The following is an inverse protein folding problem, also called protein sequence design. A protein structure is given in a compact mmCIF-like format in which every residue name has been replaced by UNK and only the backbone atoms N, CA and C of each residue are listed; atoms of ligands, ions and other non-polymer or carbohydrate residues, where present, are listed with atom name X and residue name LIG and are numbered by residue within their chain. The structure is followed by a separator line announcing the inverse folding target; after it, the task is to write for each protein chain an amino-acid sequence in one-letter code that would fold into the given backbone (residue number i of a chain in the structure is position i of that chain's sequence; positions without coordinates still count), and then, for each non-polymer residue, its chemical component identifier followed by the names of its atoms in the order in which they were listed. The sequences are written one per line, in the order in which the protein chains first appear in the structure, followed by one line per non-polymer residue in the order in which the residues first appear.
data_IF_811804055660
#
_entry.id   IF_811804055660
#
_cell.length_a   1.000
_cell.length_b   1.000
_cell.length_c   1.000
_cell.angle_alpha   90.00
_cell.angle_beta   90.00
_cell.angle_gamma   90.00
#
_symmetry.space_group_name_H-M   'P 1'
#
loop_
_entity.id
_entity.type
_entity.pdbx_description
1 polymer ?
#
# COMPACT_ATOMS: atom_id res chain seq x y z
N UNK A 1 -12.54 8.89 -26.74
CA UNK A 1 -11.92 8.16 -26.24
C UNK A 1 -10.46 8.54 -24.90
N UNK A 2 -11.02 8.54 -23.87
CA UNK A 2 -9.93 8.90 -22.55
C UNK A 2 -8.94 8.19 -22.79
N UNK A 3 -7.71 9.25 -23.28
CA UNK A 3 -5.94 8.84 -23.22
C UNK A 3 -5.66 7.50 -22.14
N UNK A 4 -5.34 6.83 -22.33
CA UNK A 4 -5.00 5.98 -21.18
C UNK A 4 -3.65 6.43 -20.83
N UNK A 5 -2.58 6.71 -20.11
CA UNK A 5 -1.51 7.03 -19.58
C UNK A 5 -0.29 6.21 -19.19
N UNK A 6 0.64 6.11 -20.14
CA UNK A 6 1.38 4.90 -19.89
C UNK A 6 2.63 5.02 -18.34
N UNK A 7 2.00 3.94 -17.44
CA UNK A 7 2.28 3.58 -16.46
C UNK A 7 1.44 4.38 -14.97
N UNK A 8 0.37 4.65 -15.35
CA UNK A 8 -0.56 5.25 -14.74
C UNK A 8 -1.51 4.30 -14.08
N UNK A 9 -2.23 4.61 -13.19
CA UNK A 9 -3.38 4.01 -12.66
C UNK A 9 -4.83 5.06 -12.97
N UNK A 10 -4.67 6.24 -12.51
CA UNK A 10 -5.39 7.54 -12.51
C UNK A 10 -5.27 7.64 -14.28
N UNK A 11 -6.36 7.83 -15.19
CA UNK A 11 -6.47 8.53 -16.24
C UNK A 11 -7.07 10.08 -16.29
N UNK A 12 -7.27 10.47 -15.10
CA UNK A 12 -7.98 11.72 -14.59
C UNK A 12 -6.97 12.54 -13.64
N UNK A 13 -7.69 13.85 -13.62
CA UNK A 13 -6.44 14.64 -12.19
C UNK A 13 -8.16 15.00 -11.84
N UNK A 14 -8.94 14.64 -10.72
CA UNK A 14 -9.88 15.32 -10.73
C UNK A 14 -9.76 16.88 -9.63
N UNK A 15 -10.68 17.78 -9.78
CA UNK A 15 -10.54 19.06 -8.63
C UNK A 15 -10.25 18.30 -7.54
N UNK A 16 -9.50 19.12 -6.34
CA UNK A 16 -9.00 18.93 -5.51
C UNK A 16 -10.44 19.69 -4.14
N UNK A 17 -11.07 19.05 -3.62
CA UNK A 17 -12.37 19.20 -3.00
C UNK A 17 -12.14 19.94 -1.67
N UNK A 18 -10.93 20.56 -1.78
CA UNK A 18 -10.95 21.73 -0.52
C UNK A 18 -10.40 23.19 -1.35
N UNK A 19 -9.99 23.01 -2.39
CA UNK A 19 -9.99 23.97 -3.63
C UNK A 19 -11.17 24.90 -3.97
N UNK A 20 -11.09 26.51 -3.93
CA UNK A 20 -12.30 27.31 -4.32
C UNK A 20 -12.60 27.02 -5.53
N UNK A 21 -11.75 26.88 -6.10
CA UNK A 21 -10.79 27.59 -7.99
C UNK A 21 -10.42 26.58 -8.52
N UNK A 22 -11.11 26.02 -9.16
CA UNK A 22 -10.05 24.91 -10.17
C UNK A 22 -10.11 24.94 -11.81
N UNK A 23 -9.25 24.80 -12.33
CA UNK A 23 -9.38 25.38 -13.88
C UNK A 23 -9.33 23.32 -14.22
N UNK A 24 -10.50 23.28 -14.94
CA UNK A 24 -10.63 22.67 -15.79
C UNK A 24 -10.09 22.26 -17.29
N UNK A 25 -8.61 21.54 -17.30
CA UNK A 25 -8.60 21.32 -18.91
C UNK A 25 -8.74 20.43 -18.89
N UNK A 26 -9.71 19.59 -19.34
CA UNK A 26 -10.27 18.59 -19.94
C UNK A 26 -11.10 18.61 -21.26
N UNK A 27 -11.29 19.95 -21.19
CA UNK A 27 -11.80 20.70 -22.99
C UNK A 27 -11.23 21.26 -23.40
N UNK A 28 -9.53 21.25 -23.91
CA UNK A 28 -9.34 22.08 -24.57
C UNK A 28 -9.06 21.39 -25.38
N UNK A 29 -9.25 22.01 -26.90
CA UNK A 29 -9.71 20.56 -28.16
C UNK A 29 -8.63 20.83 -29.73
N UNK A 30 -7.80 21.44 -28.69
CA UNK A 30 -6.60 21.71 -29.62
C UNK A 30 -4.98 21.24 -29.09
N UNK A 31 -4.88 19.95 -28.47
CA UNK A 31 -3.90 19.72 -27.67
C UNK A 31 -3.43 18.86 -29.22
N UNK A 32 -1.90 19.48 -29.30
CA UNK A 32 -0.75 19.22 -30.78
C UNK A 32 -0.33 17.90 -30.16
N UNK A 33 -0.45 17.28 -31.52
CA UNK A 33 -0.01 15.58 -31.57
C UNK A 33 1.76 15.61 -30.88
N UNK A 34 2.28 16.25 -30.17
CA UNK A 34 3.33 16.42 -29.49
C UNK A 34 2.89 16.31 -27.69
N UNK A 35 2.16 17.28 -27.56
CA UNK A 35 1.54 17.75 -26.45
C UNK A 35 0.86 16.17 -25.94
N UNK A 36 0.29 15.23 -26.81
CA UNK A 36 -0.69 13.96 -27.10
C UNK A 36 0.70 13.27 -26.74
N UNK A 37 1.56 12.51 -27.47
CA UNK A 37 2.08 12.20 -26.94
C UNK A 37 3.00 12.43 -25.33
N UNK A 38 3.45 13.54 -24.86
CA UNK A 38 3.70 14.08 -23.89
C UNK A 38 3.16 13.66 -22.79
N UNK A 39 1.62 13.81 -22.95
CA UNK A 39 0.45 13.63 -21.90
C UNK A 39 0.67 12.02 -21.62
N UNK A 40 1.47 11.14 -22.71
CA UNK A 40 1.44 9.60 -22.62
C UNK A 40 2.86 9.26 -21.44
N UNK A 41 4.01 10.35 -21.46
CA UNK A 41 4.83 9.86 -20.64
C UNK A 41 4.68 10.82 -19.46
N UNK A 42 3.73 11.00 -18.93
CA UNK A 42 3.72 11.90 -17.68
C UNK A 42 4.72 11.54 -16.75
N UNK A 43 6.26 12.71 -16.56
CA UNK A 43 6.81 12.44 -15.14
C UNK A 43 6.58 12.51 -14.24
N UNK A 44 7.05 11.66 -13.05
CA UNK A 44 7.03 12.10 -11.86
C UNK A 44 8.20 13.11 -11.21
N UNK A 45 7.65 14.08 -10.73
CA UNK A 45 8.34 14.73 -9.54
C UNK A 45 8.24 14.77 -8.18
N UNK A 46 9.34 15.32 -7.68
CA UNK A 46 9.47 14.39 -6.01
C UNK A 46 9.65 15.95 -5.79
N UNK A 47 9.25 16.06 -4.66
CA UNK A 47 9.59 17.10 -3.48
C UNK A 47 9.32 16.88 -2.43
N UNK A 48 10.46 17.90 -1.82
CA UNK A 48 11.16 17.37 -0.56
C UNK A 48 9.76 17.39 0.99
N UNK A 49 9.68 17.00 1.21
CA UNK A 49 8.79 16.92 2.75
C UNK A 49 9.41 17.71 4.19
N UNK A 50 9.13 18.67 4.14
CA UNK A 50 9.61 19.16 5.61
C UNK A 50 9.30 19.29 6.80
N UNK A 51 8.69 17.47 6.67
CA UNK A 51 8.35 17.22 8.13
C UNK A 51 9.17 17.09 9.39
N UNK A 52 8.94 17.52 10.76
CA UNK A 52 9.80 17.91 11.66
C UNK A 52 9.50 16.36 12.60
N UNK A 53 8.38 15.55 12.20
CA UNK A 53 8.79 14.27 12.95
C UNK A 53 8.22 13.20 12.00
N UNK A 54 8.01 11.94 12.07
CA UNK A 54 7.97 10.82 11.45
C UNK A 54 7.15 9.72 11.41
N UNK A 55 6.90 9.66 12.90
CA UNK A 55 5.86 8.81 13.79
C UNK A 55 4.73 9.12 13.40
N UNK A 56 3.35 8.88 13.05
CA UNK A 56 2.35 8.86 12.86
C UNK A 56 1.87 7.47 14.08
N UNK A 57 0.11 8.30 14.24
CA UNK A 57 -0.11 7.05 15.42
C UNK A 57 -2.11 7.61 15.02
N UNK A 58 -2.90 6.32 15.11
CA UNK A 58 -4.03 6.17 14.69
C UNK A 58 -4.48 5.36 16.11
N UNK A 59 -6.20 5.65 15.98
CA UNK A 59 -6.86 5.12 17.31
C UNK A 59 -7.80 4.32 16.74
N UNK A 60 -7.61 3.68 15.44
CA UNK A 60 -8.79 3.09 14.73
C UNK A 60 -8.95 1.51 15.53
N UNK A 61 -10.13 1.41 15.71
CA UNK A 61 -10.32 -0.48 15.95
C UNK A 61 -9.94 -1.12 15.15
N UNK A 62 -10.29 -0.69 13.87
CA UNK A 62 -10.31 -1.83 12.84
C UNK A 62 -8.71 -2.24 12.23
N UNK A 63 -7.67 -1.16 12.98
CA UNK A 63 -5.94 -1.21 12.64
C UNK A 63 -5.03 -1.83 13.76
N UNK A 64 -4.72 -2.86 13.53
CA UNK A 64 -4.01 -3.70 14.89
C UNK A 64 -2.61 -2.85 14.89
N UNK A 65 -2.34 -1.92 14.54
CA UNK A 65 -1.32 -1.28 14.78
C UNK A 65 -1.82 0.26 15.16
N UNK A 66 -0.43 0.86 16.17
CA UNK A 66 -0.89 2.26 16.45
C UNK A 66 -0.30 3.23 16.10
N UNK A 67 0.70 2.96 15.72
CA UNK A 67 2.80 4.23 15.24
C UNK A 67 2.72 2.88 13.86
N UNK A 68 3.06 3.94 12.92
CA UNK A 68 2.93 3.67 11.34
C UNK A 68 4.48 5.14 11.16
N UNK A 69 5.25 4.75 9.83
CA UNK A 69 5.85 5.25 9.38
C UNK A 69 5.96 5.39 7.89
N UNK A 70 5.71 6.61 7.56
CA UNK A 70 5.75 6.77 5.56
C UNK A 70 6.81 7.83 5.23
N UNK A 71 8.07 7.03 4.64
CA UNK A 71 8.98 7.94 4.33
C UNK A 71 8.67 8.70 3.23
N UNK A 72 7.10 8.27 2.50
CA UNK A 72 6.75 9.00 1.25
C UNK A 72 5.35 10.16 1.57
N UNK A 73 4.95 10.66 0.64
CA UNK A 73 3.75 10.86 0.65
C UNK A 73 3.03 10.68 -0.43
N UNK A 74 2.28 10.20 -1.05
CA UNK A 74 1.63 9.91 -3.08
C UNK A 74 2.57 8.20 -3.24
N UNK A 75 2.30 7.85 -3.94
CA UNK A 75 2.71 6.57 -4.46
C UNK A 75 2.68 6.00 -6.01
N UNK A 76 3.84 6.27 -6.14
CA UNK A 76 4.12 5.77 -7.67
C UNK A 76 3.69 4.26 -8.20
N UNK A 77 3.27 3.38 -6.92
CA UNK A 77 2.35 2.41 -7.70
C UNK A 77 1.47 2.59 -8.55
N UNK A 78 0.58 3.82 -8.03
CA UNK A 78 -0.73 4.16 -9.05
C UNK A 78 -1.88 3.28 -9.03
N UNK A 79 -2.11 2.40 -7.47
CA UNK A 79 -3.15 2.06 -7.91
C UNK A 79 -4.67 2.69 -7.80
N UNK A 80 -5.13 2.05 -8.67
CA UNK A 80 -6.66 2.96 -9.39
C UNK A 80 -7.48 3.41 -8.24
N UNK A 81 -7.66 1.88 -7.25
CA UNK A 81 -8.58 1.92 -6.08
C UNK A 81 -7.60 2.17 -4.85
N UNK A 82 -6.63 2.88 -4.46
CA UNK A 82 -5.87 3.03 -3.47
C UNK A 82 -6.70 4.13 -2.57
N UNK A 83 -6.92 3.71 -1.29
CA UNK A 83 -7.59 4.59 -0.25
C UNK A 83 -7.07 5.75 0.08
N UNK A 84 -5.82 5.38 -0.04
CA UNK A 84 -5.03 6.67 0.35
C UNK A 84 -4.54 8.34 -0.60
N UNK A 85 -5.41 7.68 -1.88
CA UNK A 85 -5.38 8.92 -2.67
C UNK A 85 -6.11 10.69 -2.35
N UNK A 86 -7.28 10.01 -1.43
CA UNK A 86 -7.82 11.16 -0.75
C UNK A 86 -6.67 12.27 0.19
N UNK A 87 -5.22 11.78 0.55
CA UNK A 87 -4.75 12.12 1.22
C UNK A 87 -3.76 12.90 0.67
N UNK A 88 -3.11 13.30 -0.93
CA UNK A 88 -2.66 14.42 -1.28
C UNK A 88 -3.74 15.51 -1.19
N UNK A 89 -5.09 15.40 -1.68
CA UNK A 89 -6.27 16.95 -1.49
C UNK A 89 -5.56 17.93 0.25
N UNK A 90 -5.35 17.26 1.38
CA UNK A 90 -4.39 18.03 1.91
C UNK A 90 -2.92 18.72 1.75
N UNK A 91 -2.86 18.12 0.20
CA UNK A 91 -1.57 19.16 0.15
C UNK A 91 -1.63 19.81 -1.12
N UNK A 92 -2.74 20.01 -1.40
CA UNK A 92 -3.17 20.83 -2.80
C UNK A 92 -3.57 20.48 -3.93
N UNK A 93 -3.02 18.69 -3.97
CA UNK A 93 -2.89 18.49 -5.09
C UNK A 93 -3.87 17.28 -5.08
N UNK A 94 -4.45 16.97 -6.45
CA UNK A 94 -5.39 16.33 -6.90
C UNK A 94 -5.27 14.58 -6.26
N UNK A 95 -6.22 13.96 -6.16
CA UNK A 95 -6.17 12.60 -5.75
C UNK A 95 -6.71 11.69 -7.28
N UNK A 96 -6.32 11.93 -8.22
CA UNK A 96 -6.15 11.50 -9.75
C UNK A 96 -4.48 11.43 -9.62
N UNK A 97 -4.12 12.04 -11.13
CA UNK A 97 -2.93 11.67 -11.66
C UNK A 97 -1.92 12.11 -10.40
N UNK A 98 -2.20 13.16 -9.90
CA UNK A 98 -1.25 14.04 -8.97
C UNK A 98 -0.94 12.94 -7.29
N UNK A 99 -1.17 12.07 -7.04
CA UNK A 99 -1.54 11.29 -6.03
C UNK A 99 -0.02 10.37 -6.86
N UNK A 100 -0.21 9.84 -8.09
CA UNK A 100 0.95 9.05 -8.46
C UNK A 100 2.43 9.83 -8.88
N UNK A 101 1.85 11.20 -9.48
CA UNK A 101 3.44 11.58 -9.74
C UNK A 101 3.58 12.72 -9.48
N UNK A 102 3.16 13.15 -8.21
CA UNK A 102 3.77 14.74 -7.06
C UNK A 102 4.56 13.70 -6.07
N UNK A 103 5.74 13.27 -5.70
CA UNK A 103 5.91 12.73 -4.62
C UNK A 103 6.66 13.44 -3.80
N UNK A 104 5.69 13.40 -2.22
CA UNK A 104 6.53 14.24 -1.33
C UNK A 104 7.51 12.98 -0.62
N UNK A 105 8.52 13.76 -0.30
CA UNK A 105 10.04 12.67 0.10
C UNK A 105 10.55 13.05 1.37
N UNK A 106 10.38 12.99 2.37
CA UNK A 106 10.88 12.78 3.90
C UNK A 106 12.49 12.50 3.61
N UNK A 107 13.32 12.98 3.12
CA UNK A 107 14.79 12.52 3.18
C UNK A 107 15.08 12.38 4.47
N UNK A 108 14.91 13.37 5.80
CA UNK A 108 15.20 13.25 6.57
C UNK A 108 14.85 12.06 7.39
N UNK A 109 13.95 11.33 7.20
CA UNK A 109 13.07 10.30 7.88
C UNK A 109 14.08 9.66 8.71
N UNK A 110 15.50 8.81 7.96
CA UNK A 110 16.16 8.06 9.11
C UNK A 110 16.61 8.83 10.25
N UNK A 111 16.87 9.81 9.97
CA UNK A 111 17.55 11.14 11.44
C UNK A 111 16.15 10.89 12.20
N UNK A 112 14.88 11.85 11.65
CA UNK A 112 13.83 11.84 12.49
C UNK A 112 13.24 10.38 13.25
N UNK A 113 13.65 9.66 12.70
CA UNK A 113 13.16 8.16 13.52
C UNK A 113 13.92 7.41 14.87
N UNK A 114 15.57 8.01 14.65
CA UNK A 114 16.59 7.67 15.38
C UNK A 114 15.97 8.64 16.42
N UNK A 115 15.68 9.88 16.44
CA UNK A 115 15.57 11.60 17.02
C UNK A 115 14.38 10.65 18.27
N UNK A 116 13.38 9.88 17.33
CA UNK A 116 12.20 9.45 18.46
C UNK A 116 12.16 8.12 19.28
N UNK A 117 13.15 7.34 18.56
CA UNK A 117 13.75 6.09 19.57
C UNK A 117 14.75 6.53 20.25
N UNK A 118 15.63 7.31 20.57
CA UNK A 118 16.35 7.82 21.45
C UNK A 118 16.05 8.65 22.66
N UNK A 119 14.70 8.99 22.48
CA UNK A 119 13.92 9.87 23.01
C UNK A 119 13.90 8.65 24.13
N UNK A 120 13.41 9.66 25.58
CA UNK A 120 12.96 9.11 26.95
C UNK A 120 12.00 8.64 27.08
N UNK A 121 10.77 9.31 26.29
CA UNK A 121 9.75 9.15 26.21
C UNK A 121 9.15 7.87 24.98
N UNK A 122 10.03 7.44 24.62
CA UNK A 122 9.73 6.52 23.38
C UNK A 122 9.53 5.03 24.30
N UNK A 123 8.40 5.00 24.24
CA UNK A 123 7.63 3.04 24.34
C UNK A 123 8.01 1.94 23.40
N UNK A 124 9.11 1.35 22.91
CA UNK A 124 8.88 0.50 22.47
C UNK A 124 7.77 -0.25 21.97
N UNK A 125 7.18 -0.35 20.99
CA UNK A 125 5.88 -0.71 20.21
C UNK A 125 6.60 -1.19 18.29
N UNK A 126 5.36 -1.84 18.18
CA UNK A 126 5.35 -2.04 16.61
C UNK A 126 5.11 -1.30 15.85
N UNK A 127 6.15 -0.68 14.58
CA UNK A 127 6.34 0.65 14.01
C UNK A 127 5.49 -0.11 12.22
N UNK A 128 4.58 0.54 11.72
CA UNK A 128 4.02 -0.07 10.64
C UNK A 128 5.14 0.59 9.60
N UNK A 129 5.57 0.14 8.32
CA UNK A 129 5.60 1.01 7.31
C UNK A 129 4.94 0.48 6.56
N UNK A 130 4.45 1.46 5.64
CA UNK A 130 3.21 1.65 4.28
C UNK A 130 1.94 1.50 5.27
N UNK A 131 1.44 2.98 5.62
CA UNK A 131 0.59 2.87 6.32
C UNK A 131 -0.74 3.41 5.37
N UNK A 132 0.36 4.86 4.42
CA UNK A 132 -0.53 5.78 3.32
C UNK A 132 0.10 5.88 2.03
N UNK A 133 1.16 5.27 1.83
CA UNK A 133 2.16 5.00 0.86
C UNK A 133 3.13 3.61 0.89
N UNK A 134 3.39 3.13 -0.72
CA UNK A 134 4.57 2.04 -0.35
C UNK A 134 5.58 2.78 0.11
N UNK A 135 6.32 1.81 1.10
CA UNK A 135 7.74 2.17 1.17
C UNK A 135 8.87 2.40 0.22
N UNK A 136 8.55 1.26 -0.99
CA UNK A 136 9.46 0.41 -1.92
C UNK A 136 8.53 1.03 -2.82
N UNK A 137 8.21 2.26 -3.29
CA UNK A 137 7.69 2.50 -4.53
C UNK A 137 9.11 2.94 -5.78
N UNK A 138 8.77 2.74 -6.38
CA UNK A 138 9.93 3.28 -7.43
C UNK A 138 11.14 4.01 -7.41
N UNK A 139 10.85 5.01 -7.01
CA UNK A 139 11.81 6.14 -6.47
C UNK A 139 12.66 5.64 -5.04
N UNK A 140 12.14 4.54 -4.20
CA UNK A 140 13.14 3.80 -3.30
C UNK A 140 14.39 3.05 -3.95
N UNK A 141 14.13 2.74 -5.03
CA UNK A 141 15.55 1.77 -5.73
C UNK A 141 16.96 3.06 -5.76
N UNK A 142 16.47 4.21 -5.68
CA UNK A 142 17.87 5.23 -5.60
C UNK A 142 17.74 6.42 -4.45
N UNK A 143 16.78 6.58 -3.61
CA UNK A 143 17.15 6.96 -2.69
C UNK A 143 17.42 6.54 -1.15
N UNK A 144 16.49 5.28 -0.83
CA UNK A 144 17.11 4.28 0.05
C UNK A 144 16.67 4.70 1.23
N UNK A 145 15.76 5.53 1.38
CA UNK A 145 15.26 6.20 2.63
C UNK A 145 14.53 5.35 3.41
N UNK A 146 13.75 4.68 2.91
CA UNK A 146 13.20 2.85 3.79
C UNK A 146 14.22 2.11 4.44
N UNK A 147 15.45 2.02 3.56
CA UNK A 147 16.86 0.91 4.22
C UNK A 147 17.32 2.12 4.86
N UNK A 148 17.49 3.30 5.32
CA UNK A 148 18.67 4.43 6.00
C UNK A 148 16.99 3.87 7.62
N UNK A 149 15.89 4.06 7.20
CA UNK A 149 14.77 3.70 8.29
C UNK A 149 14.89 2.48 8.93
N UNK A 150 15.66 1.37 7.98
CA UNK A 150 15.53 -0.08 8.45
C UNK A 150 16.66 -0.03 9.41
N UNK A 151 17.79 0.34 8.82
CA UNK A 151 19.17 0.52 9.35
C UNK A 151 18.77 0.64 10.93
N UNK A 152 18.30 1.86 11.43
CA UNK A 152 17.60 2.96 12.95
C UNK A 152 17.21 1.96 13.43
N UNK A 153 15.85 1.09 12.56
CA UNK A 153 14.88 0.10 13.44
C UNK A 153 15.92 -1.15 13.64
N UNK A 154 16.95 -1.63 12.90
CA UNK A 154 17.83 -2.81 13.54
C UNK A 154 18.70 -2.17 14.54
N UNK A 155 19.28 -1.27 14.15
CA UNK A 155 20.52 -0.52 15.34
C UNK A 155 19.69 -0.46 16.72
N UNK A 156 18.58 -0.31 17.01
CA UNK A 156 17.32 0.01 17.78
C UNK A 156 16.81 -1.43 18.22
N UNK A 157 16.60 -2.25 17.62
CA UNK A 157 16.04 -3.54 17.84
C UNK A 157 14.39 -3.22 17.72
N UNK A 158 13.91 -1.98 17.23
CA UNK A 158 12.41 -1.71 17.52
C UNK A 158 11.77 -2.94 16.63
N UNK A 159 10.57 -3.28 16.68
CA UNK A 159 9.58 -4.52 15.90
C UNK A 159 9.29 -3.13 14.89
N UNK A 160 9.29 -3.82 13.75
CA UNK A 160 8.87 -3.28 12.69
C UNK A 160 7.91 -4.32 11.54
N UNK A 161 6.74 -4.00 10.81
CA UNK A 161 6.06 -4.71 10.25
C UNK A 161 5.95 -4.06 8.95
N UNK A 162 6.37 -4.86 7.92
CA UNK A 162 6.38 -3.78 6.12
C UNK A 162 5.19 -4.38 5.69
N UNK A 163 4.45 -3.92 4.74
CA UNK A 163 3.16 -3.70 4.36
C UNK A 163 3.85 -3.39 2.70
N UNK A 164 3.71 -4.05 1.18
CA UNK A 164 4.53 -2.96 0.39
C UNK A 164 3.97 -4.37 -0.79
N UNK A 165 3.95 -3.84 -2.16
CA UNK A 165 3.79 -4.49 -3.48
C UNK A 165 4.83 -4.66 -4.64
N UNK A 166 6.04 -4.35 -3.74
CA UNK A 166 7.27 -4.44 -4.67
C UNK A 166 8.14 -5.64 -4.60
N UNK A 167 8.82 -6.32 -5.05
CA UNK A 167 10.08 -7.23 -4.53
C UNK A 167 11.17 -6.57 -4.47
N UNK A 168 11.28 -5.16 -4.28
CA UNK A 168 12.14 -4.71 -3.87
C UNK A 168 12.53 -4.50 -2.79
N UNK A 169 11.61 -5.36 -1.49
CA UNK A 169 11.94 -5.37 -0.12
C UNK A 169 12.93 -6.37 0.06
N UNK A 170 13.14 -7.08 -1.09
CA UNK A 170 14.50 -8.71 -0.99
C UNK A 170 15.89 -7.84 -0.57
N UNK A 171 15.76 -6.39 -1.54
CA UNK A 171 17.20 -5.81 -1.00
C UNK A 171 17.54 -5.61 0.31
N UNK A 172 16.60 -5.44 1.21
CA UNK A 172 16.84 -4.95 2.55
C UNK A 172 16.68 -6.63 3.17
N UNK A 173 17.30 -7.49 2.77
CA UNK A 173 16.85 -8.57 3.45
C UNK A 173 17.88 -8.70 4.73
N UNK A 174 18.90 -8.34 4.31
CA UNK A 174 19.89 -8.52 5.68
C UNK A 174 19.68 -7.90 6.98
N UNK A 175 19.25 -6.57 6.70
CA UNK A 175 18.05 -5.74 7.71
C UNK A 175 17.28 -6.58 8.30
N UNK A 176 16.61 -6.97 7.91
CA UNK A 176 14.87 -7.61 7.96
C UNK A 176 15.37 -9.03 9.08
N UNK A 177 16.43 -9.80 8.50
CA UNK A 177 17.02 -10.78 8.55
C UNK A 177 17.46 -10.50 10.08
N UNK A 178 18.71 -9.85 10.25
CA UNK A 178 18.81 -9.26 11.38
C UNK A 178 17.49 -9.15 12.90
N UNK A 179 16.54 -8.41 12.16
CA UNK A 179 15.74 -7.93 13.36
C UNK A 179 14.58 -9.34 13.16
N UNK A 180 14.75 -10.11 12.57
CA UNK A 180 14.13 -11.32 12.21
C UNK A 180 14.29 -12.39 13.72
N UNK A 181 15.88 -12.23 14.11
CA UNK A 181 16.44 -13.05 14.79
C UNK A 181 15.89 -12.40 16.34
N UNK A 182 15.22 -11.56 16.73
CA UNK A 182 14.89 -10.88 17.67
C UNK A 182 12.94 -10.84 17.72
N UNK A 183 12.88 -11.76 16.74
CA UNK A 183 11.38 -11.53 16.48
C UNK A 183 10.73 -10.08 16.62
N UNK A 184 11.24 -9.02 15.58
CA UNK A 184 11.30 -7.58 15.71
C UNK A 184 11.15 -6.89 13.88
N UNK A 185 10.85 -8.47 13.19
CA UNK A 185 10.54 -8.13 11.79
C UNK A 185 9.33 -9.10 11.54
N UNK A 186 7.82 -8.47 10.24
CA UNK A 186 7.46 -9.34 9.49
C UNK A 186 7.08 -8.16 8.23
N UNK A 187 7.13 -9.02 7.11
CA UNK A 187 6.65 -8.58 5.49
C UNK A 187 5.64 -8.77 5.16
N UNK A 188 4.38 -7.80 4.56
CA UNK A 188 3.55 -8.60 3.73
C UNK A 188 3.18 -7.93 2.87
N UNK A 189 3.29 -9.30 1.97
CA UNK A 189 3.45 -9.03 0.69
C UNK A 189 1.63 -8.93 0.26
N UNK A 190 1.82 -8.04 -0.77
CA UNK A 190 0.07 -7.76 -0.94
C UNK A 190 -0.20 -8.49 -2.39
N UNK A 191 -0.92 -9.26 -2.45
CA UNK A 191 -1.05 -9.96 -4.07
C UNK A 191 -2.87 -9.83 -4.23
N UNK A 192 -3.39 -8.97 -5.65
CA UNK A 192 -4.74 -8.59 -5.39
C UNK A 192 -5.07 -9.37 -6.40
N UNK A 193 -4.17 -10.19 -7.25
CA UNK A 193 -4.28 -10.91 -8.65
C UNK A 193 -3.62 -11.72 -9.07
N UNK A 194 -3.86 -13.01 -9.66
CA UNK A 194 -2.33 -13.32 -9.94
C UNK A 194 -2.58 -13.83 -11.72
N UNK A 195 -3.47 -12.54 -12.15
CA UNK A 195 -3.15 -12.12 -13.58
C UNK A 195 -2.67 -10.72 -13.91
N UNK A 196 -1.64 -11.83 -14.44
CA UNK A 196 -0.47 -9.98 -15.07
C UNK A 196 -1.25 -8.42 -15.61
N UNK A 197 -2.48 -9.43 -16.20
CA UNK A 197 -2.92 -8.42 -17.45
C UNK A 197 -3.72 -7.49 -16.36
N UNK A 198 -4.45 -8.00 -15.53
CA UNK A 198 -4.99 -6.73 -14.51
C UNK A 198 -4.16 -6.30 -13.59
N UNK A 199 -3.09 -6.97 -13.27
CA UNK A 199 -1.74 -5.92 -12.12
C UNK A 199 -1.79 -4.72 -13.32
N UNK A 200 -1.35 -4.62 -14.69
CA UNK A 200 -0.59 -4.18 -15.45
C UNK A 200 -1.57 -2.62 -15.62
N UNK A 201 -2.96 -2.61 -15.18
CA UNK A 201 -3.71 -1.98 -15.19
C UNK A 201 -4.17 -1.18 -14.07
N UNK A 202 -4.51 -2.31 -12.84
CA UNK A 202 -4.94 -1.90 -11.93
C UNK A 202 -3.82 -1.33 -10.70
N UNK A 203 -2.98 -1.79 -11.04
CA UNK A 203 -1.35 -1.54 -10.41
C UNK A 203 -0.05 -1.44 -10.80
N UNK A 204 0.15 -0.39 -12.18
CA UNK A 204 0.78 -0.37 -13.41
C UNK A 204 2.16 -0.43 -12.37
N UNK A 205 2.28 -0.19 -11.78
CA UNK A 205 4.03 0.16 -11.44
C UNK A 205 4.50 -0.28 -10.23
N UNK A 206 3.66 -1.77 -10.01
CA UNK A 206 4.04 -2.56 -8.76
C UNK A 206 4.53 -3.76 -9.35
N UNK A 207 5.29 -4.78 -8.28
CA UNK A 207 5.74 -5.88 -9.10
C UNK A 207 4.96 -6.53 -9.72
N UNK A 208 5.09 -7.48 -10.61
CA UNK A 208 4.20 -8.64 -10.99
C UNK A 208 3.53 -9.43 -9.94
N UNK A 209 2.95 -10.40 -10.25
CA UNK A 209 2.22 -11.60 -9.28
C UNK A 209 3.34 -12.45 -9.12
N UNK A 210 4.04 -12.62 -10.22
CA UNK A 210 5.06 -13.85 -10.49
C UNK A 210 6.30 -13.30 -9.59
N UNK A 211 6.48 -12.30 -9.54
CA UNK A 211 7.74 -11.05 -8.78
C UNK A 211 7.55 -11.19 -7.22
N UNK A 212 6.23 -10.88 -6.87
CA UNK A 212 5.62 -10.71 -5.67
C UNK A 212 5.90 -11.95 -4.99
N UNK A 213 5.30 -13.52 -5.38
CA UNK A 213 5.65 -14.74 -5.09
C UNK A 213 6.67 -15.02 -5.09
N UNK A 214 7.58 -14.70 -5.66
CA UNK A 214 9.22 -14.83 -5.44
C UNK A 214 9.80 -14.07 -4.24
N UNK A 215 9.26 -12.95 -4.49
CA UNK A 215 9.87 -12.13 -2.65
C UNK A 215 9.23 -12.84 -1.78
N UNK A 216 7.93 -13.47 -1.74
CA UNK A 216 7.97 -14.32 -0.27
C UNK A 216 8.15 -15.21 -0.56
N UNK A 217 9.10 -16.24 -1.09
CA UNK A 217 10.23 -17.53 -1.60
C UNK A 217 11.51 -16.75 -0.96
N UNK A 218 11.90 -16.00 -1.38
CA UNK A 218 13.52 -15.12 -0.81
C UNK A 218 13.33 -15.35 0.70
N UNK A 219 12.04 -14.05 1.35
CA UNK A 219 12.37 -13.52 2.50
C UNK A 219 12.05 -15.12 3.65
N UNK A 220 11.16 -15.40 3.32
CA UNK A 220 11.37 -16.93 4.06
C UNK A 220 12.43 -18.19 4.25
N UNK A 221 13.27 -17.64 2.83
CA UNK A 221 14.90 -18.62 2.91
C UNK A 221 15.50 -18.20 3.61
N UNK A 222 14.99 -16.87 3.85
CA UNK A 222 15.92 -15.81 4.63
C UNK A 222 15.53 -16.14 6.37
N UNK A 223 14.73 -16.81 6.65
CA UNK A 223 14.15 -16.87 7.87
C UNK A 223 13.38 -16.03 8.67
N UNK A 224 12.73 -14.58 7.72
CA UNK A 224 11.62 -13.77 7.90
C UNK A 224 10.56 -14.14 7.74
N UNK A 225 9.97 -13.64 8.95
CA UNK A 225 8.31 -13.98 8.73
C UNK A 225 7.59 -13.22 7.66
N UNK A 226 7.11 -13.48 6.86
CA UNK A 226 6.18 -13.31 5.76
C UNK A 226 4.64 -13.96 5.94
N UNK A 227 4.14 -12.90 5.65
CA UNK A 227 2.43 -12.85 5.43
C UNK A 227 1.82 -12.12 4.31
N UNK A 228 0.54 -12.73 3.72
CA UNK A 228 0.30 -12.36 2.04
C UNK A 228 -1.39 -11.64 2.87
N UNK A 229 -1.28 -10.13 1.86
CA UNK A 229 -2.47 -9.39 1.85
C UNK A 229 -3.01 -9.69 0.60
N UNK A 230 -4.11 -10.53 1.08
CA UNK A 230 -5.29 -10.57 -0.44
C UNK A 230 -6.00 -9.41 -0.28
N UNK A 231 -5.25 -8.10 -0.65
CA UNK A 231 -6.13 -6.61 -0.34
C UNK A 231 -5.61 -5.51 -1.64
N UNK A 232 -6.69 -4.96 -2.22
CA UNK A 232 -8.13 -5.22 -2.15
C UNK A 232 -8.80 -6.69 -2.60
N UNK A 233 -9.67 -7.47 -2.04
CA UNK A 233 -10.46 -8.17 -2.34
C UNK A 233 -11.28 -7.27 -3.69
N UNK A 234 -11.40 -7.31 -4.86
CA UNK A 234 -12.50 -6.47 -5.54
C UNK A 234 -13.71 -7.16 -6.08
N UNK A 235 -14.80 -7.11 -6.06
CA UNK A 235 -16.08 -8.22 -6.02
C UNK A 235 -16.13 -7.98 -7.63
N UNK A 236 -17.04 -9.31 -7.99
CA UNK A 236 -17.02 -9.58 -9.32
C UNK A 236 -15.30 -9.40 -10.70
N UNK A 237 -14.49 -8.95 -9.98
CA UNK A 237 -13.08 -8.58 -10.86
C UNK A 237 -12.14 -9.96 -10.21
N UNK A 238 -11.89 -10.24 -8.75
CA UNK A 238 -10.67 -10.63 -8.15
C UNK A 238 -11.08 -11.56 -6.77
N UNK A 239 -12.47 -11.17 -6.52
CA UNK A 239 -12.96 -11.92 -5.58
C UNK A 239 -12.66 -13.49 -5.73
N UNK A 240 -12.60 -13.95 -7.17
CA UNK A 240 -12.92 -15.25 -7.48
C UNK A 240 -11.63 -16.43 -7.38
N UNK A 241 -10.66 -15.55 -7.07
CA UNK A 241 -8.71 -15.69 -7.18
C UNK A 241 -8.70 -16.32 -5.86
N UNK A 242 -9.30 -15.29 -4.67
CA UNK A 242 -8.71 -15.36 -3.27
C UNK A 242 -8.43 -17.39 -3.02
N UNK A 243 -8.99 -18.20 -3.43
CA UNK A 243 -8.41 -19.61 -2.74
C UNK A 243 -6.77 -20.23 -3.90
N UNK A 244 -7.05 -19.55 -5.26
CA UNK A 244 -5.85 -19.81 -6.30
C UNK A 244 -4.76 -19.33 -5.45
N UNK A 245 -5.19 -17.66 -4.95
CA UNK A 245 -3.87 -16.55 -4.56
C UNK A 245 -3.53 -17.22 -3.43
N UNK A 246 -4.19 -17.62 -2.58
CA UNK A 246 -3.74 -18.28 -1.03
C UNK A 246 -2.71 -19.75 -1.24
N UNK A 247 -3.32 -20.18 -2.39
CA UNK A 247 -2.33 -21.71 -2.78
C UNK A 247 -1.36 -21.45 -2.74
N UNK A 248 -1.12 -20.29 -4.24
CA UNK A 248 0.27 -20.27 -4.83
C UNK A 248 0.88 -18.92 -3.47
N UNK A 249 0.38 -18.74 -2.70
CA UNK A 249 1.58 -17.77 -1.87
C UNK A 249 1.86 -18.91 -0.41
N UNK A 250 0.86 -19.86 -0.31
CA UNK A 250 1.28 -21.28 0.79
C UNK A 250 2.18 -21.79 0.02
N UNK A 251 2.51 -22.13 -1.26
CA UNK A 251 3.48 -22.55 -1.95
C UNK A 251 4.54 -21.66 -2.20
N UNK A 252 4.85 -20.58 -1.81
CA UNK A 252 5.64 -19.75 -1.91
C UNK A 252 6.11 -19.53 -0.28
N UNK A 253 5.55 -20.24 0.52
CA UNK A 253 6.29 -20.20 2.00
C UNK A 253 5.24 -19.00 3.09
N UNK A 254 4.36 -18.28 2.41
CA UNK A 254 3.71 -17.61 3.27
C UNK A 254 3.22 -17.91 4.65
N UNK A 255 3.34 -17.86 5.98
CA UNK A 255 2.64 -18.57 6.86
C UNK A 255 1.75 -17.65 7.28
N UNK A 256 1.14 -16.54 6.98
CA UNK A 256 -0.42 -16.02 7.31
C UNK A 256 -0.57 -15.12 6.30
N UNK A 257 -2.04 -15.14 6.55
CA UNK A 257 -2.79 -13.90 5.66
C UNK A 257 -3.96 -13.62 6.08
N UNK A 258 -3.83 -11.94 5.27
CA UNK A 258 -5.24 -11.42 5.85
C UNK A 258 -5.84 -10.97 4.24
N UNK A 259 -7.00 -10.25 4.41
CA UNK A 259 -7.91 -10.05 3.34
C UNK A 259 -8.33 -8.25 3.54
N UNK A 260 -8.93 -6.87 2.61
CA UNK A 260 -9.75 -6.63 2.76
C UNK A 260 -10.60 -6.03 1.40
N UNK A 261 -11.87 -5.47 1.72
CA UNK A 261 -12.77 -5.54 0.25
C UNK A 261 -12.19 -3.97 -0.31
N UNK A 262 -12.00 -3.74 -1.38
CA UNK A 262 -12.18 -2.54 -1.99
C UNK A 262 -12.80 -1.25 -0.91
N UNK A 263 -12.33 -0.18 -0.75
CA UNK A 263 -12.66 0.70 -0.40
C UNK A 263 -12.44 2.52 -1.15
N UNK A 264 -13.47 3.01 -1.65
CA UNK A 264 -13.65 4.28 -2.62
C UNK A 264 -13.64 5.04 -1.62
N UNK A 265 -12.83 5.52 -0.82
CA UNK A 265 -13.43 6.92 -0.72
C UNK A 265 -13.78 8.23 -1.39
N UNK A 266 -14.49 9.26 -1.14
CA UNK A 266 -14.25 10.69 -1.79
C UNK A 266 -14.22 10.13 -3.67
N UNK A 267 -12.89 10.97 -4.35
CA UNK A 267 -12.57 10.66 -5.04
C UNK A 267 -12.15 9.59 -5.99
N UNK A 268 -11.78 8.95 -4.84
CA UNK A 268 -11.31 7.45 -5.20
C UNK A 268 -12.98 6.88 -5.98
N UNK A 269 -13.60 6.58 -5.86
CA UNK A 269 -14.87 6.40 -6.42
C UNK A 269 -15.12 6.36 -7.79
N UNK A 270 -15.33 7.83 -8.01
CA UNK A 270 -15.41 8.21 -9.76
C UNK A 270 -14.60 7.91 -10.42
N UNK A 271 -12.75 8.18 -9.55
CA UNK A 271 -11.84 7.41 -10.57
C UNK A 271 -12.08 5.86 -10.95
N UNK A 272 -12.26 5.00 -10.00
CA UNK A 272 -12.50 3.87 -9.99
C UNK A 272 -13.66 3.36 -11.01
N UNK A 273 -14.98 4.44 -11.31
CA UNK A 273 -15.65 4.08 -11.68
C UNK A 273 -15.34 4.46 -13.27
N UNK A 274 -14.23 5.38 -13.61
CA UNK A 274 -14.11 5.52 -15.12
C UNK A 274 -12.94 4.73 -15.16
N UNK A 275 -12.29 4.14 -14.50
CA UNK A 275 -11.13 3.27 -14.68
C UNK A 275 -11.95 1.98 -15.20
N UNK A 276 -13.27 1.30 -14.45
CA UNK A 276 -13.91 0.45 -14.99
C UNK A 276 -14.36 0.29 -16.26
N UNK A 277 -14.70 1.74 -16.70
CA UNK A 277 -15.31 2.06 -18.19
C UNK A 277 -14.72 2.03 -18.77
N UNK A 278 -13.23 2.36 -18.54
CA UNK A 278 -12.43 2.01 -19.56
C UNK A 278 -11.47 0.86 -19.96
N UNK A 279 -11.41 0.03 -19.13
CA UNK A 279 -11.09 -1.46 -19.24
C UNK A 279 -11.54 -2.73 -19.07
N UNK A 280 -13.15 -2.35 -18.24
CA UNK A 280 -13.73 -3.59 -18.05
C UNK A 280 -15.41 -3.18 -18.38
N UNK A 281 -15.85 -2.39 -19.66
CA UNK A 281 -16.86 -1.74 -19.53
C UNK A 281 -17.92 -2.85 -19.10
N UNK A 282 -17.94 -4.16 -19.81
CA UNK A 282 -19.02 -5.13 -19.53
C UNK A 282 -19.34 -5.39 -18.59
N UNK A 283 -18.02 -5.53 -17.55
CA UNK A 283 -18.23 -5.85 -15.73
C UNK A 283 -18.20 -4.55 -15.12
N UNK A 284 -18.55 -3.55 -15.90
CA UNK A 284 -18.54 -2.47 -15.16
C UNK A 284 -19.80 -2.33 -13.87
N UNK A 285 -21.22 -2.34 -14.25
CA UNK A 285 -22.49 -2.17 -13.45
C UNK A 285 -22.65 -3.27 -11.94
N UNK A 286 -21.28 -4.85 -12.71
CA UNK A 286 -21.90 -5.50 -12.18
C UNK A 286 -20.93 -5.29 -10.85
N UNK A 287 -19.47 -4.79 -11.24
CA UNK A 287 -19.01 -4.63 -9.76
C UNK A 287 -19.10 -3.69 -9.18
N UNK A 288 -19.67 -2.71 -9.72
CA UNK A 288 -20.25 -1.37 -8.98
C UNK A 288 -21.53 -1.74 -7.99
N UNK A 289 -22.55 -2.43 -8.97
CA UNK A 289 -23.64 -2.99 -8.06
C UNK A 289 -23.31 -3.80 -6.77
N UNK A 290 -21.97 -5.09 -6.98
CA UNK A 290 -21.69 -5.81 -5.65
C UNK A 290 -21.05 -4.76 -4.60
N UNK A 291 -20.24 -3.85 -5.23
CA UNK A 291 -19.66 -2.83 -4.13
C UNK A 291 -20.55 -2.47 -3.23
N UNK A 292 -21.56 -1.56 -4.19
CA UNK A 292 -23.16 -1.14 -3.54
C UNK A 292 -23.32 -1.89 -2.09
N UNK A 293 -24.06 -3.36 -2.47
CA UNK A 293 -24.36 -4.64 -2.20
C UNK A 293 -23.43 -4.40 -0.95
N UNK A 294 -22.01 -4.72 -0.87
CA UNK A 294 -21.53 -4.82 0.22
C UNK A 294 -20.82 -3.58 1.02
N UNK A 295 -21.71 -2.68 0.89
CA UNK A 295 -21.35 -1.33 1.75
C UNK A 295 -22.58 -0.65 2.10
N UNK A 296 -23.83 -1.29 1.78
CA UNK A 296 -24.76 -0.99 2.49
C UNK A 296 -25.01 0.57 1.87
N UNK A 297 -26.85 0.86 1.76
CA UNK A 297 -27.41 1.73 1.82
C UNK A 297 -27.15 2.87 -0.26
N UNK A 298 -26.80 1.29 -0.99
CA UNK A 298 -26.74 1.76 -2.59
C UNK A 298 -25.23 2.88 -2.45
N UNK A 299 -24.21 2.64 -1.48
CA UNK A 299 -23.05 3.22 -1.69
C UNK A 299 -22.21 2.89 -2.18
N UNK A 300 -20.96 3.88 -2.95
CA UNK A 300 -19.91 2.81 -2.99
C UNK A 300 -18.56 2.92 -1.98
N UNK A 301 -19.10 3.62 -0.86
CA UNK A 301 -18.16 3.30 0.35
C UNK A 301 -18.67 3.80 1.49
N UNK A 302 -18.35 2.86 2.60
CA UNK A 302 -18.73 3.05 3.97
C UNK A 302 -16.97 3.19 4.62
N UNK A 303 -17.71 4.68 5.76
CA UNK A 303 -16.76 4.84 7.03
C UNK A 303 -16.78 4.17 8.06
N UNK A 304 -17.96 3.56 8.58
CA UNK A 304 -18.49 3.03 10.41
C UNK A 304 -16.91 1.97 9.60
N UNK A 305 -16.48 1.67 11.12
CA UNK A 305 -15.64 0.87 12.14
C UNK A 305 -16.30 -0.71 11.85
N UNK A 306 -15.38 -0.93 11.83
CA UNK A 306 -15.83 -2.69 11.23
C UNK A 306 -16.41 -3.48 10.46
N UNK A 307 -17.21 -2.58 9.96
CA UNK A 307 -17.57 -3.09 8.34
C UNK A 307 -17.02 -2.59 7.17
N UNK A 308 -16.17 -0.92 6.79
CA UNK A 308 -15.27 -0.47 6.23
C UNK A 308 -14.51 -1.45 5.53
N UNK A 309 -13.62 -2.45 6.16
CA UNK A 309 -12.74 -3.63 5.72
C UNK A 309 -13.53 -4.51 4.79
N UNK A 310 -14.44 -4.98 5.71
CA UNK A 310 -14.74 -6.59 5.48
C UNK A 310 -16.27 -6.18 4.60
N UNK A 311 -17.05 -5.30 4.53
CA UNK A 311 -18.38 -5.29 3.96
C UNK A 311 -19.65 -5.79 4.98
N UNK A 312 -20.37 -5.78 4.51
CA UNK A 312 -21.84 -6.48 5.13
C UNK A 312 -22.77 -7.33 3.76
N UNK A 313 -23.78 -8.20 4.29
CA UNK A 313 -24.25 -8.77 3.85
C UNK A 313 -23.75 -9.92 2.96
N UNK A 314 -24.52 -10.50 2.36
CA UNK A 314 -24.64 -12.14 1.57
C UNK A 314 -22.87 -12.22 0.99
N UNK A 315 -22.93 -11.35 0.20
CA UNK A 315 -21.19 -11.01 -0.62
C UNK A 315 -20.25 -11.51 0.32
N UNK A 316 -20.32 -10.31 1.25
CA UNK A 316 -19.11 -10.21 2.45
C UNK A 316 -19.14 -11.58 2.89
N UNK A 317 -20.18 -12.44 3.61
CA UNK A 317 -19.98 -13.27 4.16
C UNK A 317 -19.60 -14.78 2.96
N UNK A 318 -19.82 -13.84 1.81
CA UNK A 318 -19.50 -15.44 0.62
C UNK A 318 -18.14 -15.61 0.54
N UNK A 319 -17.64 -13.88 0.05
CA UNK A 319 -15.91 -13.54 0.53
C UNK A 319 -15.37 -13.70 1.55
N UNK A 320 -15.38 -13.78 2.90
CA UNK A 320 -15.31 -14.20 3.96
C UNK A 320 -15.00 -15.78 4.15
N UNK A 321 -16.02 -16.55 4.03
CA UNK A 321 -16.11 -17.79 3.93
C UNK A 321 -15.01 -18.27 2.23
N UNK A 322 -15.24 -18.16 1.54
CA UNK A 322 -14.24 -17.76 0.52
C UNK A 322 -12.66 -18.01 0.80
N UNK A 323 -12.30 -16.86 2.02
CA UNK A 323 -11.23 -16.99 2.13
C UNK A 323 -10.87 -17.81 2.92
N UNK A 324 -11.46 -17.94 4.55
CA UNK A 324 -11.08 -18.48 4.90
C UNK A 324 -11.21 -19.97 4.71
N UNK A 325 -12.31 -20.53 3.94
CA UNK A 325 -11.98 -22.17 3.31
C UNK A 325 -10.57 -22.19 2.52
N UNK A 326 -10.03 -20.87 2.27
CA UNK A 326 -8.76 -21.32 0.87
C UNK A 326 -7.64 -21.27 1.71
N UNK A 327 -7.77 -19.96 3.15
CA UNK A 327 -6.82 -20.36 3.99
C UNK A 327 -6.45 -21.46 4.80
N UNK A 328 -7.24 -22.12 5.17
CA UNK A 328 -7.13 -23.48 5.64
C UNK A 328 -6.80 -24.53 4.95
N UNK A 329 -7.30 -25.03 3.39
CA UNK A 329 -6.97 -25.83 2.71
C UNK A 329 -5.34 -25.62 1.95
N UNK A 330 -4.98 -24.56 2.56
CA UNK A 330 -3.58 -23.73 1.79
C UNK A 330 -2.82 -24.23 3.32
N UNK A 331 -2.81 -24.68 4.38
CA UNK A 331 -2.45 -24.89 5.69
C UNK A 331 -1.73 -23.22 6.18
N UNK A 332 -2.21 -22.10 5.84
CA UNK A 332 -1.84 -20.95 6.38
C UNK A 332 -2.19 -20.81 7.87
N UNK A 333 -1.02 -20.35 8.63
CA UNK A 333 -1.48 -19.84 10.03
C UNK A 333 -1.75 -18.56 10.23
N UNK A 334 -1.70 -18.38 11.53
CA UNK A 334 -1.96 -16.93 12.06
C UNK A 334 -0.93 -16.54 12.30
N UNK A 335 -0.99 -14.50 12.52
CA UNK A 335 0.37 -13.82 12.00
C UNK A 335 0.47 -13.77 13.04
N UNK A 336 2.19 -13.94 12.77
CA UNK A 336 3.17 -13.78 14.07
C UNK A 336 3.49 -12.29 14.87
N UNK A 337 3.67 -12.88 16.18
CA UNK A 337 3.37 -11.41 17.10
C UNK A 337 4.83 -10.85 17.01
N UNK A 338 4.95 -9.33 16.67
CA UNK A 338 6.24 -9.25 16.83
C UNK A 338 6.59 -9.06 18.94
N UNK A 339 7.93 -8.95 18.56
CA UNK A 339 8.61 -8.49 20.42
C UNK A 339 9.14 -7.35 20.24
N UNK A 340 8.69 -6.87 21.04
CA UNK A 340 9.93 -5.43 21.97
C UNK A 340 10.48 -5.75 22.94
N UNK A 341 10.92 -6.94 23.55
CA UNK A 341 11.61 -7.42 24.72
C UNK A 341 13.01 -7.09 23.92
N UNK A 342 13.15 -7.04 22.73
CA UNK A 342 14.89 -6.90 22.54
C UNK A 342 15.50 -5.59 22.07
N UNK A 343 14.25 -4.63 22.47
CA UNK A 343 14.74 -3.02 22.36
C UNK A 343 15.76 -2.66 22.90
N UNK A 344 16.69 -1.94 22.38
CA UNK A 344 18.13 -1.35 22.99
C UNK A 344 18.15 0.49 22.65
N UNK A 345 18.97 0.90 23.59
CA UNK A 345 18.74 2.53 22.98
C UNK A 345 20.72 2.07 23.01
N UNK A 346 21.08 2.34 22.25
CA UNK A 346 22.74 2.04 21.58
C UNK A 346 23.32 3.21 22.31
N UNK A 347 24.03 2.83 23.43
CA UNK A 347 24.82 4.40 24.02
C UNK A 347 26.13 4.32 22.96
N UNK A 348 25.98 5.33 22.29
CA UNK A 348 27.49 5.70 22.09
C UNK A 348 28.07 6.73 22.80
N UNK A 349 28.80 5.35 23.77
CA UNK A 349 29.54 5.79 24.90
C UNK A 349 30.99 5.96 23.89
N UNK A 350 31.12 7.60 24.22
CA UNK A 350 32.29 8.28 23.63
C UNK A 350 33.36 7.68 24.44
N UNK A 351 34.08 6.99 23.59
CA UNK A 351 35.54 6.54 24.28
C UNK A 351 36.61 7.58 24.61
N UNK A 352 36.47 8.31 25.84
CA UNK A 352 37.39 9.13 25.87
C UNK A 352 38.74 8.73 26.17
N UNK A 353 39.58 8.75 25.02
CA UNK A 353 40.50 7.89 24.73
C UNK A 353 41.92 9.07 25.57
#
# INVERSE_FOLDING_TARGET
MTLLIHGRGASANPANRFEKLHVDRTGVVDVDPAEEEERSRRATWYFRDGSKTIITRNNSPDVGFETSVNPYRGCEHGCIYCYARPTHEYLGFSAGLDFESKIMVKTDAPELLRAELESRHWQPQVIVMSGVTDPYQPVEKQLRITRGCLEVLAKFRNPVAIITKNRLVTRDVDLLQELAKFDAAAVNISITSLDPRLQRVLEPRTSSPEARLEAVKQLRAAGIPVGVMVAPIIPGLTDHEAPKILEACAQAGAQFAGYTIVRLPWAVAPLFERWLEEHFPDRKEKVLGRIRDLRGNGRLNNSEWHTRMTGEGIFAEQIASLFEVGRRRAGIGERKQLSTASFRRPREQLTLW
#
